data_IF_447133202937
#
_entry.id   IF_447133202937
#
_cell.length_a   1.000
_cell.length_b   1.000
_cell.length_c   1.000
_cell.angle_alpha   90.00
_cell.angle_beta   90.00
_cell.angle_gamma   90.00
#
_symmetry.space_group_name_H-M   'P 1'
#
loop_
_entity.id
_entity.type
_entity.pdbx_description
1 polymer ?
#
# COMPACT_ATOMS: atom_id res chain seq x y z
N UNK A 1 -30.08 -24.39 -6.09
CA UNK A 1 -29.34 -23.94 -6.31
C UNK A 1 -28.78 -22.81 -6.13
N UNK A 2 -27.11 -23.23 -5.82
CA UNK A 2 -26.15 -22.46 -5.12
C UNK A 2 -25.89 -21.07 -5.36
N UNK A 3 -25.85 -20.63 -6.55
CA UNK A 3 -25.99 -19.19 -7.14
C UNK A 3 -27.07 -18.35 -6.55
N UNK A 4 -28.27 -18.89 -6.79
CA UNK A 4 -29.25 -18.20 -5.76
C UNK A 4 -28.96 -18.00 -4.63
N UNK A 5 -28.18 -19.14 -3.81
CA UNK A 5 -28.00 -18.59 -2.17
C UNK A 5 -26.93 -17.26 -1.92
N UNK A 6 -25.97 -17.01 -3.16
CA UNK A 6 -25.28 -15.97 -2.73
C UNK A 6 -25.61 -14.46 -3.16
N UNK A 7 -26.23 -14.60 -4.31
CA UNK A 7 -27.28 -13.39 -5.28
C UNK A 7 -27.69 -12.39 -3.55
N UNK A 8 -28.03 -12.43 -2.82
CA UNK A 8 -27.99 -11.22 -1.87
C UNK A 8 -27.07 -10.94 -1.52
N UNK A 9 -25.84 -11.85 -1.34
CA UNK A 9 -24.41 -11.42 -0.51
C UNK A 9 -23.71 -10.31 -1.34
N UNK A 10 -24.06 -10.69 -3.07
CA UNK A 10 -23.19 -10.15 -3.80
C UNK A 10 -23.65 -8.66 -4.31
N UNK A 11 -25.22 -8.83 -4.15
CA UNK A 11 -26.17 -7.20 -4.25
C UNK A 11 -25.70 -6.56 -3.04
N UNK A 12 -25.84 -6.78 -2.19
CA UNK A 12 -25.12 -6.50 -0.98
C UNK A 12 -23.80 -5.80 -0.78
N UNK A 13 -23.07 -6.58 -0.91
CA UNK A 13 -21.45 -5.99 -1.46
C UNK A 13 -21.41 -4.97 -2.84
N UNK A 14 -22.56 -5.13 -3.81
CA UNK A 14 -22.77 -3.70 -4.56
C UNK A 14 -23.02 -3.16 -4.13
N UNK A 15 -23.92 -2.64 -3.08
CA UNK A 15 -24.51 -1.54 -2.56
C UNK A 15 -23.78 -0.88 -2.02
N UNK A 16 -23.00 -2.01 -0.81
CA UNK A 16 -21.97 -0.93 0.22
C UNK A 16 -20.85 -0.23 -0.62
N UNK A 17 -20.30 -1.04 -1.95
CA UNK A 17 -18.97 -0.54 -3.01
C UNK A 17 -19.90 0.85 -4.07
N UNK A 18 -20.88 1.03 -4.12
CA UNK A 18 -21.17 1.65 -4.34
C UNK A 18 -21.94 2.95 -3.17
N UNK A 19 -22.04 2.92 -1.85
CA UNK A 19 -22.01 3.91 -0.90
C UNK A 19 -23.35 4.00 -0.69
N UNK A 20 -24.51 3.37 -1.25
CA UNK A 20 -25.72 3.38 -1.07
C UNK A 20 -26.12 3.22 0.58
N UNK A 21 -25.32 2.55 1.23
CA UNK A 21 -25.58 1.80 3.07
C UNK A 21 -24.88 3.34 3.42
N UNK A 22 -24.78 4.58 3.07
CA UNK A 22 -24.03 5.13 4.08
C UNK A 22 -24.04 6.51 3.81
N UNK A 23 -24.89 7.73 4.55
CA UNK A 23 -24.61 9.15 4.12
C UNK A 23 -23.67 10.03 4.11
N UNK A 24 -22.58 9.17 4.24
CA UNK A 24 -21.09 10.17 4.96
C UNK A 24 -20.36 10.27 3.37
N UNK A 25 -19.46 10.99 3.29
CA UNK A 25 -19.11 11.58 2.18
C UNK A 25 -17.77 11.06 2.03
N UNK A 26 -17.35 10.93 0.84
CA UNK A 26 -15.84 9.75 0.93
C UNK A 26 -15.05 10.85 0.81
N UNK A 27 -13.74 10.77 0.71
CA UNK A 27 -12.57 11.78 1.23
C UNK A 27 -11.29 11.00 0.64
N UNK A 28 -10.99 11.65 -0.72
CA UNK A 28 -9.63 11.21 -1.34
C UNK A 28 -8.22 11.49 -0.51
N UNK A 29 -7.34 10.57 -0.61
CA UNK A 29 -6.27 9.61 0.29
C UNK A 29 -5.01 9.55 -0.42
N UNK A 30 -3.98 10.21 -0.39
CA UNK A 30 -2.74 9.77 -0.71
C UNK A 30 -1.81 9.22 0.06
N UNK A 31 -0.77 8.40 -0.41
CA UNK A 31 0.54 8.13 0.46
C UNK A 31 1.38 7.56 -0.27
N UNK A 32 2.48 6.68 0.49
CA UNK A 32 3.36 5.39 0.15
C UNK A 32 3.74 4.73 0.68
N UNK A 33 3.55 3.85 0.00
CA UNK A 33 4.11 1.90 0.36
C UNK A 33 4.96 1.77 0.07
N UNK A 34 6.27 1.70 0.86
CA UNK A 34 7.51 1.00 1.08
C UNK A 34 7.65 0.00 2.08
N UNK A 35 8.33 -1.08 1.59
CA UNK A 35 9.12 -2.14 2.52
C UNK A 35 10.95 -1.84 2.82
N UNK A 36 11.05 -2.28 4.14
CA UNK A 36 12.69 -1.79 4.05
C UNK A 36 12.81 -0.09 3.13
N UNK A 37 11.86 0.83 3.42
CA UNK A 37 12.60 1.91 2.55
C UNK A 37 12.31 1.90 1.15
N UNK A 38 12.36 0.36 0.34
CA UNK A 38 12.08 0.65 -1.31
C UNK A 38 10.77 0.04 -1.26
N UNK A 39 10.43 0.51 -2.40
CA UNK A 39 8.84 0.64 -2.89
C UNK A 39 8.75 -1.05 -3.49
N UNK A 40 7.58 -1.05 -3.36
CA UNK A 40 7.31 -2.35 -3.56
C UNK A 40 6.69 -2.62 -5.19
N UNK A 41 7.24 -3.59 -6.12
CA UNK A 41 7.11 -3.45 -7.35
C UNK A 41 5.18 -3.60 -7.72
N UNK A 42 4.35 -4.17 -7.48
CA UNK A 42 3.12 -4.04 -7.43
C UNK A 42 2.57 -4.38 -6.20
N UNK A 43 1.76 -3.05 -5.35
CA UNK A 43 1.47 -3.73 -4.13
C UNK A 43 0.02 -3.50 -4.42
N UNK A 44 -1.14 -3.31 -4.07
CA UNK A 44 -2.60 -3.50 -3.19
C UNK A 44 -3.06 -2.52 -2.14
N UNK A 45 -3.40 -1.24 -1.56
CA UNK A 45 -3.73 -0.72 -0.38
C UNK A 45 -4.97 -0.65 -0.60
N UNK A 46 -5.57 -1.81 0.44
CA UNK A 46 -7.34 -1.83 0.71
C UNK A 46 -7.32 -0.87 2.26
N UNK A 47 -8.38 -0.21 2.34
CA UNK A 47 -9.05 0.42 3.43
C UNK A 47 -10.28 -0.19 3.80
N UNK A 48 -10.06 -1.18 4.65
CA UNK A 48 -11.08 -1.61 4.99
C UNK A 48 -11.77 -0.93 6.15
N UNK A 49 -13.06 -0.58 6.42
CA UNK A 49 -13.79 0.07 7.27
C UNK A 49 -13.96 -0.83 8.50
N UNK A 50 -13.81 -0.75 9.53
CA UNK A 50 -14.71 -1.44 10.65
C UNK A 50 -16.53 -1.29 10.52
N UNK A 51 -16.93 -0.64 9.77
CA UNK A 51 -17.83 -0.24 9.86
C UNK A 51 -18.56 -0.80 8.62
N UNK A 52 -19.68 -1.91 8.77
CA UNK A 52 -20.06 -2.57 7.85
C UNK A 52 -21.31 -2.36 6.93
N UNK A 53 -20.85 -0.96 7.10
CA UNK A 53 -21.92 -0.55 5.93
C UNK A 53 -21.57 0.68 4.95
N UNK A 54 -20.34 0.47 5.44
CA UNK A 54 -19.38 1.81 4.99
C UNK A 54 -18.56 0.94 3.55
N UNK A 55 -18.23 1.72 2.49
CA UNK A 55 -17.49 1.07 1.09
C UNK A 55 -16.00 0.78 1.85
N UNK A 56 -15.38 -0.12 1.41
CA UNK A 56 -13.83 -0.17 1.56
C UNK A 56 -13.04 0.75 0.29
N UNK A 57 -12.21 1.13 0.45
CA UNK A 57 -11.45 1.96 -0.73
C UNK A 57 -10.11 1.28 -1.05
N UNK A 58 -9.41 0.82 -2.14
CA UNK A 58 -8.47 0.16 -2.86
C UNK A 58 -7.55 1.34 -3.97
N UNK A 59 -6.54 1.45 -3.66
CA UNK A 59 -5.32 1.81 -4.96
C UNK A 59 -4.40 0.87 -5.22
N UNK A 60 -3.91 1.16 -6.38
CA UNK A 60 -2.54 0.21 -6.55
C UNK A 60 -1.44 1.13 -6.54
N UNK A 61 -0.41 0.64 -5.72
CA UNK A 61 0.78 1.37 -5.67
C UNK A 61 1.68 0.44 -6.34
N UNK A 62 2.83 1.29 -7.12
CA UNK A 62 3.72 1.04 -7.80
C UNK A 62 4.87 1.20 -7.94
N UNK A 63 5.84 0.54 -8.16
CA UNK A 63 7.88 0.91 -8.40
C UNK A 63 7.91 2.20 -8.91
N UNK A 64 7.01 1.98 -10.24
CA UNK A 64 7.24 3.28 -11.03
C UNK A 64 6.93 4.39 -10.46
N UNK A 65 6.13 4.00 -9.31
CA UNK A 65 5.59 5.22 -8.68
C UNK A 65 6.09 5.84 -7.68
N UNK A 66 7.26 5.34 -7.40
CA UNK A 66 8.05 5.06 -5.92
C UNK A 66 6.99 4.61 -4.68
N UNK A 67 6.00 3.70 -5.33
CA UNK A 67 5.12 3.34 -3.93
C UNK A 67 3.93 4.26 -3.73
N UNK A 68 3.97 5.41 -4.74
CA UNK A 68 3.20 6.56 -4.60
C UNK A 68 1.53 5.83 -4.95
N UNK A 69 0.51 6.05 -3.95
CA UNK A 69 -0.84 5.66 -4.22
C UNK A 69 -1.71 6.78 -3.62
N UNK A 70 -2.96 6.96 -4.68
CA UNK A 70 -3.60 7.89 -4.65
C UNK A 70 -5.19 7.24 -4.81
N UNK A 71 -6.11 7.31 -3.83
CA UNK A 71 -7.68 7.49 -4.27
C UNK A 71 -8.34 8.70 -4.16
N UNK A 72 -8.93 8.53 -5.33
CA UNK A 72 -9.70 9.97 -5.20
C UNK A 72 -10.88 10.42 -4.52
N UNK A 73 -11.88 11.11 -4.24
CA UNK A 73 -12.68 11.27 -3.19
C UNK A 73 -14.15 10.45 -3.64
N UNK A 74 -13.99 10.39 -5.41
CA UNK A 74 -14.85 9.39 -5.82
C UNK A 74 -15.17 7.94 -5.52
N UNK A 75 -13.94 7.25 -4.67
CA UNK A 75 -13.79 5.94 -4.70
C UNK A 75 -13.07 6.17 -3.41
N UNK A 76 -13.08 7.73 -2.51
CA UNK A 76 -12.35 7.31 -1.19
C UNK A 76 -12.93 6.75 -0.38
N UNK A 77 -11.82 6.95 1.25
CA UNK A 77 -12.70 6.38 2.63
C UNK A 77 -13.47 7.45 2.67
N UNK A 78 -14.53 6.80 3.79
CA UNK A 78 -15.51 7.58 4.69
C UNK A 78 -14.61 7.52 6.05
N UNK A 79 -14.99 8.68 6.56
CA UNK A 79 -14.69 8.66 8.03
C UNK A 79 -15.04 8.16 9.09
N UNK A 80 -13.56 7.66 9.84
CA UNK A 80 -13.89 6.55 10.85
C UNK A 80 -12.51 5.70 10.96
N UNK A 81 -12.54 4.71 11.86
CA UNK A 81 -11.38 3.77 11.89
C UNK A 81 -11.63 2.64 10.90
N UNK A 82 -10.53 2.14 10.20
CA UNK A 82 -10.31 1.24 9.23
C UNK A 82 -8.97 0.74 10.00
N UNK A 83 -9.25 -0.75 9.04
CA UNK A 83 -7.98 -1.61 9.38
C UNK A 83 -7.21 -1.21 7.65
N UNK A 84 -6.38 -1.04 7.75
CA UNK A 84 -5.15 -0.81 6.51
C UNK A 84 -4.57 -2.27 5.93
N UNK A 85 -5.02 -3.21 5.33
CA UNK A 85 -4.31 -4.08 4.48
C UNK A 85 -3.88 -3.94 3.06
N UNK A 86 -2.01 -4.03 3.17
CA UNK A 86 -1.40 -4.03 1.95
C UNK A 86 -0.97 -5.59 1.47
N UNK A 87 -1.02 -5.46 0.19
CA UNK A 87 -1.56 -7.04 -0.75
C UNK A 87 -0.45 -6.71 -2.02
N UNK A 88 0.47 -7.81 -1.61
CA UNK A 88 1.66 -7.86 -2.76
C UNK A 88 0.77 -9.06 -3.91
N UNK A 89 0.86 -9.14 -5.27
CA UNK A 89 0.73 -10.10 -5.92
C UNK A 89 1.60 -11.34 -5.98
N UNK A 90 2.04 -12.39 -5.55
CA UNK A 90 3.01 -13.60 -5.76
C UNK A 90 3.32 -13.53 -7.08
N UNK A 91 3.57 -12.86 -7.72
CA UNK A 91 4.91 -13.29 -8.87
C UNK A 91 5.68 -13.08 -8.49
N UNK A 92 6.38 -14.41 -8.52
CA UNK A 92 8.06 -14.42 -8.32
C UNK A 92 8.94 -13.58 -8.72
N UNK A 93 10.18 -13.17 -7.86
CA UNK A 93 10.98 -12.64 -8.29
C UNK A 93 11.10 -11.26 -8.04
N UNK A 94 11.17 -10.80 -6.84
CA UNK A 94 12.07 -9.57 -6.98
C UNK A 94 13.39 -9.78 -6.91
N UNK A 95 13.55 -8.90 -8.60
CA UNK A 95 14.51 -8.77 -8.90
C UNK A 95 15.62 -7.87 -8.51
N UNK A 96 16.44 -8.50 -7.43
CA UNK A 96 17.64 -7.62 -7.45
C UNK A 96 18.15 -6.53 -6.35
N UNK A 97 17.63 -6.15 -5.30
CA UNK A 97 18.62 -6.12 -3.91
C UNK A 97 19.86 -6.82 -4.56
N UNK A 98 20.52 -6.60 -5.64
CA UNK A 98 22.16 -7.29 -5.54
C UNK A 98 22.73 -6.02 -4.88
N UNK A 99 23.15 -6.57 -3.91
CA UNK A 99 23.99 -5.83 -2.73
C UNK A 99 25.39 -5.86 -3.89
N UNK A 100 25.64 -4.59 -4.08
CA UNK A 100 26.57 -4.37 -4.74
C UNK A 100 27.72 -4.04 -3.87
N UNK A 101 28.49 -5.12 -3.09
CA UNK A 101 29.56 -5.52 -2.66
C UNK A 101 30.30 -4.79 -3.58
N UNK A 102 30.84 -3.42 -3.02
CA UNK A 102 31.93 -2.48 -3.39
C UNK A 102 33.02 -3.84 -2.96
N UNK A 103 33.42 -4.68 -3.12
CA UNK A 103 34.88 -5.04 -3.36
C UNK A 103 35.74 -3.21 -3.50
N UNK A 104 35.72 -2.83 -2.69
CA UNK A 104 36.64 -1.60 -2.62
C UNK A 104 38.42 -2.28 -2.96
N UNK A 105 38.74 -2.02 -4.32
CA UNK A 105 40.29 -1.99 -5.27
C UNK A 105 40.75 -1.07 -4.02
N UNK A 106 41.68 -1.45 -3.85
CA UNK A 106 42.78 -0.30 -3.07
C UNK A 106 42.76 -0.28 -1.63
N UNK A 107 43.23 -1.09 -1.00
CA UNK A 107 44.05 -0.91 0.39
C UNK A 107 45.10 -0.04 0.35
N UNK A 108 44.29 1.15 0.58
CA UNK A 108 45.36 2.16 1.28
C UNK A 108 45.10 2.52 2.33
N UNK A 109 46.83 2.17 3.19
CA UNK A 109 46.78 2.84 5.12
C UNK A 109 46.71 4.48 5.10
N UNK A 110 45.69 4.88 6.10
CA UNK A 110 45.96 5.98 6.69
C UNK A 110 45.38 5.65 8.29
N UNK A 111 46.16 5.04 9.05
CA UNK A 111 46.08 6.44 10.00
C UNK A 111 45.49 7.62 10.59
N UNK A 112 45.23 7.10 11.86
CA UNK A 112 43.66 8.22 11.97
C UNK A 112 44.76 8.55 13.62
N UNK A 113 44.89 9.91 12.91
CA UNK A 113 45.22 11.30 13.80
C UNK A 113 44.42 11.21 14.86
N UNK A 114 43.94 11.37 16.22
CA UNK A 114 43.54 11.81 16.84
C UNK A 114 43.92 13.21 17.00
N UNK A 115 42.66 14.09 16.91
CA UNK A 115 42.87 15.72 17.35
C UNK A 115 41.71 16.64 18.13
N UNK A 116 41.65 16.52 18.97
CA UNK A 116 40.69 17.40 20.24
C UNK A 116 40.50 18.33 19.27
N UNK A 117 39.27 19.21 19.90
CA UNK A 117 39.20 20.12 19.89
C UNK A 117 37.86 20.84 20.60
N UNK A 118 38.43 21.67 21.64
CA UNK A 118 37.12 21.92 22.47
C UNK A 118 37.73 22.39 24.12
#
# INVERSE_FOLDING_TARGET
>A
DPDFREWPQLMLNWLRRCGFLTGKARHAVSGRVTLNGEAMGMAWVTFVPLDSNAPPARARASHAEKGRFEIPASHGVVPGPHRVEVRVPQHGDVHAGRCRQLRNGRRRRGEYAAAAGG
#
